data_IF_108326042451
#
_entry.id   IF_108326042451
#
_cell.length_a   1.000
_cell.length_b   1.000
_cell.length_c   1.000
_cell.angle_alpha   90.00
_cell.angle_beta   90.00
_cell.angle_gamma   90.00
#
_symmetry.space_group_name_H-M   'P 1'
#
loop_
_entity.id
_entity.type
_entity.pdbx_description
1 polymer ?
#
# COMPACT_ATOMS: atom_id res chain seq x y z
N UNK A 1 -0.79 -35.62 22.95
CA UNK A 1 -0.12 -34.59 24.17
C UNK A 1 -0.12 -33.33 23.38
N UNK A 2 -0.76 -32.54 23.74
CA UNK A 2 -0.71 -31.41 23.23
C UNK A 2 0.51 -29.92 23.41
N UNK A 3 1.13 -30.14 22.73
CA UNK A 3 2.46 -29.15 22.72
C UNK A 3 2.43 -27.88 23.75
N UNK A 4 2.56 -27.21 24.73
CA UNK A 4 2.55 -26.27 24.95
C UNK A 4 2.70 -24.88 23.93
N UNK A 5 1.31 -23.95 24.09
CA UNK A 5 1.19 -22.94 22.82
C UNK A 5 2.25 -21.79 23.47
N UNK A 6 3.67 -21.93 23.15
CA UNK A 6 4.10 -20.82 23.36
C UNK A 6 3.95 -19.02 22.54
N UNK A 7 4.00 -18.29 23.07
CA UNK A 7 4.42 -17.49 22.96
C UNK A 7 5.31 -16.77 21.88
N UNK A 8 5.53 -16.73 20.45
CA UNK A 8 6.29 -16.22 19.53
C UNK A 8 6.80 -14.77 19.98
N UNK A 9 8.09 -14.56 20.24
CA UNK A 9 8.06 -13.23 20.50
C UNK A 9 7.98 -12.03 19.78
N UNK A 10 8.88 -12.74 18.23
CA UNK A 10 8.96 -12.33 17.02
C UNK A 10 7.72 -12.11 15.86
N UNK A 11 6.63 -12.55 16.88
CA UNK A 11 5.60 -12.38 15.88
C UNK A 11 4.63 -11.41 16.69
N UNK A 12 4.60 -11.77 17.59
CA UNK A 12 4.16 -10.67 18.52
C UNK A 12 4.95 -8.91 18.42
N UNK A 13 5.89 -8.60 18.15
CA UNK A 13 6.87 -7.96 17.45
C UNK A 13 6.45 -7.07 16.54
N UNK A 14 6.47 -8.30 15.90
CA UNK A 14 5.82 -8.03 14.51
C UNK A 14 4.65 -7.23 14.09
N UNK A 15 3.66 -7.74 14.87
CA UNK A 15 2.24 -6.64 15.36
C UNK A 15 2.32 -5.74 16.01
N UNK A 16 3.05 -5.64 16.99
CA UNK A 16 3.46 -4.31 18.02
C UNK A 16 3.87 -3.70 16.87
N UNK A 17 4.89 -3.51 15.47
CA UNK A 17 5.41 -2.61 14.85
C UNK A 17 4.65 -2.19 14.05
N UNK A 18 3.72 -2.53 13.55
CA UNK A 18 2.82 -2.67 12.34
C UNK A 18 1.64 -1.73 13.55
N UNK A 19 1.24 -1.78 14.88
CA UNK A 19 0.91 -0.98 14.94
C UNK A 19 0.91 0.58 15.28
N UNK A 20 2.54 0.32 16.07
CA UNK A 20 3.59 1.54 16.08
C UNK A 20 3.50 2.37 14.86
N UNK A 21 3.41 2.00 13.57
CA UNK A 21 3.64 2.80 12.26
C UNK A 21 1.94 3.11 12.11
N UNK A 22 1.27 2.21 12.15
CA UNK A 22 -0.51 2.78 12.29
C UNK A 22 -0.50 4.11 13.44
N UNK A 23 0.10 3.96 14.25
CA UNK A 23 -0.26 5.23 15.33
C UNK A 23 0.45 6.31 14.92
N UNK A 24 1.96 6.09 14.30
CA UNK A 24 2.76 7.48 13.90
C UNK A 24 1.60 8.01 13.13
N UNK A 25 1.43 7.70 11.91
CA UNK A 25 0.17 7.83 10.78
C UNK A 25 -0.63 8.37 11.08
N UNK A 26 -1.68 7.72 12.77
CA UNK A 26 -2.43 8.73 13.12
C UNK A 26 -2.32 10.12 13.56
N UNK A 27 -1.31 10.15 14.35
CA UNK A 27 -0.59 11.19 15.13
C UNK A 27 -0.32 11.83 14.11
N UNK A 28 0.34 12.07 12.84
CA UNK A 28 0.90 12.76 11.73
C UNK A 28 -0.38 13.34 11.17
N UNK A 29 -1.15 12.43 11.06
CA UNK A 29 -3.03 12.43 10.31
C UNK A 29 -3.80 13.85 11.10
N UNK A 30 -3.97 13.65 12.43
CA UNK A 30 -4.10 14.92 13.49
C UNK A 30 -3.48 16.24 13.70
N UNK A 31 -2.09 16.16 12.93
CA UNK A 31 -1.26 17.23 13.08
C UNK A 31 -1.53 18.33 12.21
N UNK A 32 -2.11 17.99 10.69
CA UNK A 32 -2.81 18.37 9.83
C UNK A 32 -3.45 19.80 9.91
N UNK A 33 -3.24 21.06 9.78
CA UNK A 33 -3.98 22.36 9.92
C UNK A 33 -5.23 22.21 9.75
N UNK A 34 -6.06 22.81 10.21
CA UNK A 34 -7.89 22.86 9.29
C UNK A 34 -7.87 23.43 8.63
N UNK A 35 -8.27 23.15 7.49
CA UNK A 35 -8.71 23.46 6.38
C UNK A 35 -9.59 24.66 5.80
N UNK A 36 -9.72 26.04 5.78
CA UNK A 36 -10.05 26.98 5.66
C UNK A 36 -10.52 27.07 4.40
N UNK A 37 -11.40 26.17 3.75
CA UNK A 37 -12.18 26.33 2.29
C UNK A 37 -13.36 24.72 2.23
N UNK A 38 -13.96 25.21 1.10
CA UNK A 38 -15.13 23.83 0.50
C UNK A 38 -14.56 22.54 -0.01
N UNK A 39 -13.70 22.49 0.96
CA UNK A 39 -13.50 20.83 0.47
C UNK A 39 -14.11 19.42 1.17
N UNK A 40 -14.71 18.57 0.24
CA UNK A 40 -15.81 17.77 0.99
C UNK A 40 -15.15 16.76 1.83
N UNK A 41 -13.78 16.29 1.74
CA UNK A 41 -13.02 15.35 2.40
C UNK A 41 -11.88 16.24 3.14
N UNK A 42 -11.65 15.92 4.00
CA UNK A 42 -10.23 16.93 4.57
C UNK A 42 -9.15 15.98 4.35
N UNK A 43 -7.95 16.63 4.37
CA UNK A 43 -6.71 15.87 3.82
C UNK A 43 -6.16 15.07 5.15
N UNK A 44 -6.95 14.97 6.41
CA UNK A 44 -6.60 13.64 7.18
C UNK A 44 -7.19 12.60 6.97
N UNK A 45 -8.32 12.78 6.19
CA UNK A 45 -9.18 11.63 6.18
C UNK A 45 -8.35 10.34 5.45
N UNK A 46 -7.79 10.30 4.39
CA UNK A 46 -6.81 9.52 3.90
C UNK A 46 -5.95 8.42 4.65
N UNK A 47 -4.91 9.43 5.42
CA UNK A 47 -4.05 9.12 6.66
C UNK A 47 -4.76 8.14 7.50
N UNK A 48 -5.77 8.94 8.41
CA UNK A 48 -6.16 8.41 8.90
C UNK A 48 -7.13 6.69 8.83
N UNK A 49 -7.79 6.65 7.59
CA UNK A 49 -8.54 5.22 7.15
C UNK A 49 -7.08 4.53 6.90
N UNK A 50 -5.77 5.11 6.18
CA UNK A 50 -5.10 3.76 6.09
C UNK A 50 -3.98 3.77 7.36
N UNK A 51 -4.28 4.29 8.62
CA UNK A 51 -3.62 4.30 9.86
C UNK A 51 -5.08 3.29 10.77
N UNK A 52 -6.43 3.35 10.34
CA UNK A 52 -7.18 2.51 11.05
C UNK A 52 -6.99 1.29 10.89
N UNK A 53 -6.97 0.82 9.22
CA UNK A 53 -6.52 -0.45 8.62
C UNK A 53 -5.94 -0.88 9.12
N UNK A 54 -4.28 -0.16 9.13
CA UNK A 54 -2.83 -0.53 9.72
C UNK A 54 -3.10 -1.23 10.92
N UNK A 55 -3.77 -0.41 12.07
CA UNK A 55 -4.19 -0.69 13.50
C UNK A 55 -4.70 -2.13 13.21
N UNK A 56 -6.00 -2.17 12.83
CA UNK A 56 -6.64 -3.41 12.49
C UNK A 56 -6.26 -4.47 11.95
N UNK A 57 -5.53 -4.64 11.22
CA UNK A 57 -4.26 -5.77 10.76
C UNK A 57 -3.40 -5.88 12.13
N UNK A 58 -2.99 -4.86 12.71
CA UNK A 58 -1.48 -5.49 13.88
C UNK A 58 -2.14 -5.54 15.10
N UNK A 59 -4.04 -4.92 15.24
CA UNK A 59 -4.07 -6.10 16.52
C UNK A 59 -4.70 -7.83 15.92
N UNK A 60 -5.59 -7.86 14.48
CA UNK A 60 -5.32 -8.92 14.43
C UNK A 60 -4.05 -9.99 14.50
N UNK A 61 -2.80 -9.68 13.97
CA UNK A 61 -1.28 -10.33 13.70
C UNK A 61 -1.68 -10.55 15.78
N UNK A 62 -1.78 -9.77 16.24
CA UNK A 62 -1.24 -9.65 17.83
C UNK A 62 -2.50 -10.55 18.23
N UNK A 63 -3.60 -10.55 17.76
CA UNK A 63 -4.50 -11.67 18.83
C UNK A 63 -3.99 -13.02 18.00
N UNK A 64 -3.78 -13.66 16.39
CA UNK A 64 -3.31 -14.75 16.13
C UNK A 64 -1.88 -14.95 16.58
N UNK A 65 -1.26 -14.19 17.14
CA UNK A 65 0.24 -14.34 17.63
C UNK A 65 0.06 -14.88 19.44
N UNK A 66 -1.21 -14.43 20.21
CA UNK A 66 -1.34 -14.99 21.42
C UNK A 66 -1.96 -16.30 21.13
N UNK A 67 -3.19 -16.42 20.64
CA UNK A 67 -3.98 -17.30 20.29
C UNK A 67 -3.48 -18.72 19.69
N UNK A 68 -2.09 -18.45 18.88
CA UNK A 68 -1.40 -20.34 18.14
C UNK A 68 -0.37 -19.72 17.56
N UNK A 69 0.05 -18.66 17.51
CA UNK A 69 1.15 -18.76 16.08
C UNK A 69 0.20 -18.43 14.90
N UNK A 70 1.22 -17.69 14.22
CA UNK A 70 0.66 -18.19 12.22
C UNK A 70 1.06 -19.68 12.11
N UNK A 71 0.05 -20.10 12.58
CA UNK A 71 -0.20 -21.85 12.19
C UNK A 71 0.22 -22.32 10.55
N UNK A 72 0.04 -21.07 10.14
CA UNK A 72 1.32 -21.37 8.39
C UNK A 72 2.49 -21.04 8.22
N UNK A 73 2.99 -20.40 9.09
CA UNK A 73 4.46 -20.40 9.10
C UNK A 73 5.09 -21.62 9.61
N UNK A 74 4.83 -22.60 8.75
CA UNK A 74 5.46 -23.95 9.31
C UNK A 74 7.33 -23.82 9.20
N UNK A 75 7.43 -24.30 9.73
CA UNK A 75 9.47 -24.54 10.09
C UNK A 75 9.75 -24.53 9.05
N UNK A 76 9.97 -23.83 7.97
CA UNK A 76 10.83 -23.17 6.91
C UNK A 76 10.89 -22.09 7.07
N UNK A 77 11.76 -21.24 8.26
CA UNK A 77 12.72 -20.47 8.21
C UNK A 77 14.22 -20.38 7.74
N UNK A 78 14.22 -21.70 7.07
CA UNK A 78 15.33 -21.80 6.43
C UNK A 78 15.04 -21.00 4.76
N UNK A 79 13.51 -21.30 4.71
CA UNK A 79 13.60 -20.30 3.32
C UNK A 79 13.36 -18.40 4.01
N UNK A 80 13.96 -18.43 5.08
CA UNK A 80 13.84 -17.27 5.43
C UNK A 80 15.58 -16.90 4.58
N UNK A 81 16.12 -17.82 4.12
CA UNK A 81 17.35 -16.72 3.21
C UNK A 81 16.17 -16.60 2.53
N UNK A 82 16.06 -15.09 2.71
CA UNK A 82 15.85 -14.19 1.07
C UNK A 82 16.66 -14.39 0.05
N UNK A 83 15.76 -15.40 -1.02
CA UNK A 83 15.78 -15.66 -2.02
C UNK A 83 16.43 -14.03 -2.72
N UNK A 84 17.71 -13.65 -2.72
CA UNK A 84 18.23 -12.62 -3.23
C UNK A 84 18.40 -12.91 -4.86
N UNK A 85 17.23 -13.45 -4.86
CA UNK A 85 16.86 -13.87 -6.65
C UNK A 85 15.92 -13.22 -7.10
N UNK A 86 15.34 -12.39 -6.05
CA UNK A 86 14.30 -10.96 -6.23
C UNK A 86 15.05 -10.10 -7.07
N UNK A 87 16.24 -9.89 -7.40
CA UNK A 87 16.92 -9.15 -8.04
C UNK A 87 16.10 -8.57 -9.35
N UNK A 88 15.49 -9.24 -10.42
CA UNK A 88 14.45 -8.83 -11.59
C UNK A 88 13.06 -8.04 -11.19
N UNK A 89 12.90 -8.89 -9.90
CA UNK A 89 11.29 -8.26 -9.46
C UNK A 89 11.22 -6.42 -8.77
N UNK A 90 12.11 -6.72 -8.06
CA UNK A 90 12.69 -5.69 -7.06
C UNK A 90 12.83 -4.62 -8.27
N UNK A 91 13.98 -4.65 -8.86
CA UNK A 91 13.97 -4.30 -10.19
C UNK A 91 12.80 -3.41 -11.17
N UNK A 92 11.78 -4.00 -11.20
CA UNK A 92 10.62 -3.76 -12.35
C UNK A 92 9.77 -2.85 -11.09
N UNK A 93 9.47 -3.16 -9.40
CA UNK A 93 8.59 -2.29 -9.36
C UNK A 93 9.52 -0.66 -8.99
N UNK A 94 11.12 -1.26 -8.73
CA UNK A 94 11.82 0.30 -8.51
C UNK A 94 11.75 1.05 -9.85
N UNK A 95 11.39 0.51 -11.14
CA UNK A 95 11.15 0.91 -12.24
C UNK A 95 10.11 1.52 -12.98
N UNK A 96 8.81 0.70 -12.09
CA UNK A 96 7.49 1.66 -12.08
C UNK A 96 7.31 2.51 -11.26
N UNK A 97 8.33 2.74 -10.23
CA UNK A 97 8.64 3.96 -9.25
C UNK A 97 8.81 5.10 -9.56
N UNK A 98 10.19 4.67 -10.58
CA UNK A 98 11.10 5.76 -11.65
C UNK A 98 9.78 6.33 -12.67
N UNK A 99 9.32 5.14 -13.10
CA UNK A 99 8.19 5.57 -14.74
C UNK A 99 7.23 6.89 -13.64
N UNK A 100 6.58 6.12 -12.92
CA UNK A 100 4.95 7.43 -11.90
C UNK A 100 5.92 8.16 -11.86
N UNK A 101 7.13 8.61 -11.10
CA UNK A 101 7.40 9.75 -11.24
C UNK A 101 8.08 10.63 -12.05
N UNK A 102 8.51 10.39 -13.42
CA UNK A 102 8.71 10.70 -14.51
C UNK A 102 7.50 11.14 -15.69
N UNK A 103 6.61 10.11 -15.42
CA UNK A 103 5.32 10.42 -16.87
C UNK A 103 4.19 10.89 -16.18
N UNK A 104 4.53 11.18 -14.75
CA UNK A 104 3.11 11.58 -13.90
C UNK A 104 2.50 13.03 -14.67
N UNK A 105 3.41 14.35 -14.62
CA UNK A 105 3.59 15.22 -15.73
C UNK A 105 2.86 14.88 -16.93
N UNK A 106 3.34 14.16 -17.84
CA UNK A 106 3.37 13.86 -18.72
C UNK A 106 2.11 13.54 -19.56
N UNK A 107 1.23 12.13 -18.76
CA UNK A 107 0.65 11.19 -19.34
C UNK A 107 -0.49 11.06 -18.17
N UNK A 108 -0.57 11.75 -16.88
CA UNK A 108 -1.67 12.31 -16.09
C UNK A 108 -1.76 11.26 -15.11
N UNK A 109 -2.28 11.16 -14.21
CA UNK A 109 -2.31 10.42 -12.42
C UNK A 109 -2.68 8.95 -12.65
N UNK A 110 -3.67 9.08 -13.47
CA UNK A 110 -4.43 7.41 -13.74
C UNK A 110 -4.05 6.43 -14.41
N UNK A 111 -2.82 6.96 -15.54
CA UNK A 111 -2.21 6.18 -16.55
C UNK A 111 -0.26 6.04 -15.88
N UNK A 112 0.05 6.92 -15.65
CA UNK A 112 1.39 6.82 -14.29
C UNK A 112 0.83 5.62 -13.44
N UNK A 113 -0.35 5.89 -12.46
CA UNK A 113 -0.53 5.14 -11.58
C UNK A 113 -0.52 3.32 -11.59
N UNK A 114 -1.33 3.57 -13.20
CA UNK A 114 -1.68 1.85 -13.96
C UNK A 114 -0.59 1.09 -14.31
N UNK A 115 0.54 2.19 -14.96
CA UNK A 115 2.11 1.78 -15.18
C UNK A 115 3.04 1.35 -14.29
N UNK A 116 2.54 2.37 -12.95
CA UNK A 116 3.00 1.78 -11.97
C UNK A 116 2.62 -0.13 -11.03
N UNK A 117 1.57 0.13 -11.46
CA UNK A 117 0.89 -0.99 -11.13
C UNK A 117 1.48 -2.62 -11.94
N UNK A 118 1.08 -2.21 -13.26
CA UNK A 118 1.91 -3.12 -14.56
C UNK A 118 3.22 -3.44 -14.09
N UNK A 119 3.91 -2.69 -13.86
CA UNK A 119 4.83 -2.86 -13.63
C UNK A 119 5.15 -3.58 -12.10
N UNK A 120 4.76 -3.74 -10.69
CA UNK A 120 5.09 -4.19 -10.03
C UNK A 120 4.46 -5.56 -10.06
N UNK A 121 3.05 -6.12 -10.75
CA UNK A 121 2.51 -6.76 -11.28
C UNK A 121 3.68 -8.46 -12.03
N UNK A 122 4.15 -7.26 -12.95
CA UNK A 122 5.36 -7.97 -13.74
C UNK A 122 6.72 -7.84 -13.03
N UNK A 123 7.12 -7.88 -12.19
CA UNK A 123 7.96 -7.89 -10.79
C UNK A 123 7.45 -8.94 -10.12
N UNK A 124 6.52 -9.28 -10.19
CA UNK A 124 5.53 -10.61 -9.50
C UNK A 124 5.40 -11.70 -10.23
N UNK A 125 5.91 -11.46 -11.32
CA UNK A 125 5.77 -12.46 -12.15
C UNK A 125 4.75 -12.77 -13.56
N UNK A 126 3.69 -11.66 -13.53
CA UNK A 126 2.99 -11.80 -14.26
C UNK A 126 3.28 -11.86 -15.45
N UNK A 127 2.79 -12.26 -16.41
CA UNK A 127 2.82 -12.61 -18.15
C UNK A 127 1.54 -11.63 -18.86
N UNK A 128 0.56 -11.13 -18.59
CA UNK A 128 -0.58 -10.12 -19.30
C UNK A 128 -0.26 -8.65 -19.39
N UNK A 129 0.51 -8.08 -19.52
CA UNK A 129 0.96 -6.52 -18.88
C UNK A 129 -0.56 -5.59 -19.04
N UNK A 130 -1.19 -5.97 -20.41
CA UNK A 130 -2.83 -5.34 -20.31
C UNK A 130 -3.22 -5.86 -20.00
N UNK A 131 -3.52 -6.79 -19.39
CA UNK A 131 -4.56 -7.83 -17.88
C UNK A 131 -3.96 -6.03 -16.89
N UNK A 132 -2.84 -6.34 -15.98
CA UNK A 132 -2.51 -5.84 -15.32
C UNK A 132 -2.63 -4.37 -15.11
N UNK A 133 -2.72 -3.61 -16.40
CA UNK A 133 -2.86 -2.21 -16.91
C UNK A 133 -4.02 -2.08 -16.57
N UNK A 134 -5.27 -2.83 -17.17
CA UNK A 134 -6.60 -2.41 -17.05
C UNK A 134 -7.14 -2.69 -15.95
N UNK A 135 -6.61 -3.39 -14.72
CA UNK A 135 -6.75 -3.54 -13.72
C UNK A 135 -6.40 -2.17 -12.71
N UNK A 136 -4.95 -2.25 -13.11
CA UNK A 136 -4.17 -0.93 -12.74
C UNK A 136 -5.37 0.76 -12.94
N UNK A 137 -5.88 0.59 -14.26
CA UNK A 137 -6.94 1.72 -14.41
C UNK A 137 -7.90 1.45 -13.61
N UNK A 138 -8.54 0.31 -13.89
CA UNK A 138 -9.94 0.55 -12.80
C UNK A 138 -9.30 0.54 -11.52
N UNK A 139 -8.16 0.23 -10.57
CA UNK A 139 -8.55 0.42 -9.14
C UNK A 139 -8.18 2.16 -9.25
N UNK A 140 -7.44 2.78 -9.99
CA UNK A 140 -6.96 4.19 -10.26
C UNK A 140 -7.86 5.32 -10.39
N UNK A 141 -9.06 5.16 -11.34
CA UNK A 141 -9.68 5.83 -11.77
C UNK A 141 -10.96 6.33 -10.21
N UNK A 142 -11.49 5.16 -9.46
CA UNK A 142 -12.18 5.62 -8.66
C UNK A 142 -10.94 6.38 -7.29
N UNK A 143 -10.31 6.23 -7.07
CA UNK A 143 -9.09 7.21 -6.08
C UNK A 143 -9.05 8.43 -7.30
N UNK A 144 -8.77 8.98 -8.51
CA UNK A 144 -8.61 9.97 -9.08
C UNK A 144 -9.70 10.63 -8.82
N UNK A 145 -10.86 10.37 -8.76
CA UNK A 145 -12.64 10.80 -8.67
C UNK A 145 -11.95 11.31 -7.19
N UNK A 146 -12.13 10.34 -5.77
CA UNK A 146 -12.04 10.58 -4.82
C UNK A 146 -11.09 11.63 -4.35
N UNK A 147 -10.26 12.03 -4.88
CA UNK A 147 -9.62 13.14 -5.12
C UNK A 147 -9.47 14.12 -5.70
N UNK A 148 -10.39 14.30 -6.63
CA UNK A 148 -10.64 15.50 -7.56
C UNK A 148 -11.57 15.60 -7.31
N UNK A 149 -12.65 15.12 -6.21
CA UNK A 149 -14.15 15.61 -6.23
C UNK A 149 -14.20 15.68 -4.58
N UNK A 150 -13.31 14.60 -4.27
CA UNK A 150 -13.42 14.85 -2.50
C UNK A 150 -12.27 15.18 -1.89
N UNK A 151 -11.16 15.62 -2.59
CA UNK A 151 -10.02 16.46 -1.75
C UNK A 151 -10.22 18.19 -2.28
N UNK A 152 -10.45 18.11 -3.75
CA UNK A 152 -10.60 19.60 -4.31
C UNK A 152 -9.10 19.70 -5.01
N UNK A 153 -8.17 18.40 -4.91
CA UNK A 153 -6.82 18.50 -4.98
C UNK A 153 -7.03 18.15 -6.60
N UNK A 154 -6.60 19.00 -7.76
CA UNK A 154 -6.33 19.12 -8.76
C UNK A 154 -5.21 18.27 -9.43
N UNK A 155 -5.27 17.21 -9.55
CA UNK A 155 -4.31 15.84 -9.56
C UNK A 155 -4.15 16.44 -11.58
N UNK A 156 -2.85 16.14 -11.94
CA UNK A 156 -2.84 15.94 -13.51
C UNK A 156 -3.87 15.39 -14.37
N UNK A 157 -4.59 15.74 -14.76
CA UNK A 157 -5.46 15.57 -15.54
C UNK A 157 -5.14 14.39 -16.77
N UNK A 158 -6.00 13.23 -17.33
CA UNK A 158 -5.55 12.53 -18.21
C UNK A 158 -5.45 12.47 -19.35
N UNK A 159 -5.44 13.99 -19.93
CA UNK A 159 -5.06 14.31 -20.96
C UNK A 159 -4.86 15.64 -20.97
N UNK A 160 -3.65 16.36 -21.27
CA UNK A 160 -3.45 17.60 -21.36
C UNK A 160 -4.30 18.59 -21.66
N UNK A 161 -4.75 19.31 -21.00
CA UNK A 161 -6.01 20.29 -21.08
C UNK A 161 -5.51 21.31 -22.07
N UNK A 162 -5.01 20.96 -23.49
CA UNK A 162 -4.50 21.65 -24.46
C UNK A 162 -5.14 21.28 -25.50
N UNK A 163 -6.92 20.49 -25.37
CA UNK A 163 -8.00 19.97 -26.50
C UNK A 163 -9.20 20.71 -25.68
#
# INVERSE_FOLDING_TARGET
MARPNGIVPAQLAIGLGVIAIGSVLAIGALRFPPEMGFVILGAHVYPCAVAAFLGGVGVLLSYQAITGGFRDLSTDSKASGARVGAKPGAAWVTAGILAIALLIDVIGFVLAAALLFACAARGFGSRHPLRDLAIGIALTLPIYWLFNTGLGVALPPLVNAWI
#
